data_IF_823265091193
#
_entry.id   IF_823265091193
#
_cell.length_a   1.000
_cell.length_b   1.000
_cell.length_c   1.000
_cell.angle_alpha   90.00
_cell.angle_beta   90.00
_cell.angle_gamma   90.00
#
_symmetry.space_group_name_H-M   'P 1'
#
loop_
_entity.id
_entity.type
_entity.pdbx_description
1 polymer ?
#
# COMPACT_ATOMS: atom_id res chain seq x y z
N UNK A 1 65.08 39.35 -38.82
CA UNK A 1 66.17 38.77 -38.92
C UNK A 1 66.05 37.48 -39.09
N UNK A 2 65.48 36.62 -39.94
CA UNK A 2 66.52 36.38 -40.23
C UNK A 2 66.57 34.72 -39.53
N UNK A 3 66.56 33.32 -40.66
CA UNK A 3 66.18 32.56 -41.26
C UNK A 3 66.01 31.12 -41.00
N UNK A 4 64.18 30.47 -41.79
CA UNK A 4 64.79 29.55 -42.73
C UNK A 4 65.95 28.81 -42.85
N UNK A 5 66.07 27.24 -42.51
CA UNK A 5 66.44 26.20 -43.23
C UNK A 5 65.75 24.77 -42.52
N UNK A 6 64.71 24.66 -43.96
CA UNK A 6 64.44 23.49 -44.78
C UNK A 6 65.22 22.51 -44.38
N UNK A 7 64.56 21.44 -44.20
CA UNK A 7 64.70 20.02 -44.57
C UNK A 7 63.29 19.53 -45.11
N UNK A 8 63.13 19.59 -46.26
CA UNK A 8 62.35 18.80 -46.62
C UNK A 8 63.03 16.76 -46.39
N UNK A 9 62.07 16.09 -46.16
CA UNK A 9 62.10 14.81 -47.08
C UNK A 9 60.69 14.54 -46.48
N UNK A 10 59.96 13.92 -47.28
CA UNK A 10 58.54 13.57 -47.96
C UNK A 10 59.19 11.82 -48.10
N UNK A 11 58.58 11.04 -47.56
CA UNK A 11 58.40 9.70 -48.25
C UNK A 11 57.18 8.62 -47.78
N UNK A 12 56.51 8.93 -47.84
CA UNK A 12 55.29 7.21 -48.14
C UNK A 12 54.94 6.09 -47.28
N UNK A 13 53.42 6.37 -47.32
CA UNK A 13 52.62 5.65 -47.03
C UNK A 13 52.86 4.03 -46.12
N UNK A 14 52.68 3.73 -45.41
CA UNK A 14 51.91 2.47 -45.06
C UNK A 14 50.61 2.47 -43.68
N UNK A 15 49.49 2.15 -43.78
CA UNK A 15 48.54 0.73 -44.58
C UNK A 15 48.97 -0.43 -42.73
N UNK A 16 47.16 -0.01 -42.66
CA UNK A 16 46.53 -1.47 -42.37
C UNK A 16 46.72 -1.47 -40.52
N UNK A 17 46.74 -0.65 -39.81
CA UNK A 17 46.68 -0.90 -38.17
C UNK A 17 45.40 -0.46 -37.72
N UNK A 18 44.24 -0.77 -38.05
CA UNK A 18 42.87 -0.11 -37.20
C UNK A 18 41.80 -1.03 -37.19
N UNK A 19 41.87 -2.50 -37.10
CA UNK A 19 40.68 -3.22 -37.06
C UNK A 19 41.06 -4.60 -36.42
N UNK A 20 41.43 -4.03 -35.40
CA UNK A 20 42.00 -5.55 -34.09
C UNK A 20 41.16 -5.47 -33.03
N UNK A 21 39.99 -4.65 -32.97
CA UNK A 21 39.31 -4.28 -31.63
C UNK A 21 37.76 -5.19 -31.66
N UNK A 22 37.56 -5.12 -32.92
CA UNK A 22 35.98 -5.35 -32.00
C UNK A 22 35.71 -7.26 -32.41
N UNK A 23 36.66 -8.33 -32.47
CA UNK A 23 36.24 -8.99 -32.82
C UNK A 23 36.20 -10.33 -31.71
N UNK A 24 36.68 -9.34 -30.65
CA UNK A 24 36.63 -9.99 -29.27
C UNK A 24 35.62 -9.95 -28.55
N UNK A 25 34.40 -9.05 -28.67
CA UNK A 25 33.42 -8.86 -27.91
C UNK A 25 31.70 -9.78 -28.40
N UNK A 26 31.99 -10.44 -29.56
CA UNK A 26 31.31 -11.48 -30.40
C UNK A 26 31.65 -13.18 -29.74
N UNK A 27 32.34 -13.17 -29.25
CA UNK A 27 32.62 -14.20 -28.72
C UNK A 27 32.25 -15.06 -27.42
N UNK A 28 31.55 -13.85 -26.80
CA UNK A 28 30.86 -13.59 -25.23
C UNK A 28 29.38 -14.15 -24.80
N UNK A 29 29.12 -13.98 -26.18
CA UNK A 29 27.11 -14.03 -26.28
C UNK A 29 26.83 -15.45 -26.79
N UNK A 30 27.73 -16.64 -26.96
CA UNK A 30 27.01 -17.90 -27.25
C UNK A 30 27.23 -19.06 -26.44
N UNK A 31 27.10 -18.17 -24.79
CA UNK A 31 27.19 -19.16 -23.12
C UNK A 31 25.74 -19.43 -22.97
N UNK A 32 24.37 -19.00 -23.77
CA UNK A 32 23.57 -18.93 -22.58
C UNK A 32 21.93 -19.45 -23.48
N UNK A 33 22.50 -20.23 -24.56
CA UNK A 33 21.47 -21.17 -24.80
C UNK A 33 20.80 -22.42 -24.43
N UNK A 34 21.13 -22.82 -22.74
CA UNK A 34 20.38 -23.90 -22.14
C UNK A 34 18.47 -23.85 -22.26
N UNK A 35 18.52 -25.02 -23.69
CA UNK A 35 17.15 -24.97 -24.19
C UNK A 35 16.32 -25.30 -22.97
N UNK A 36 15.80 -24.68 -21.83
CA UNK A 36 14.78 -25.30 -21.33
C UNK A 36 13.44 -25.29 -22.23
N UNK A 37 12.82 -26.45 -22.02
CA UNK A 37 11.60 -26.29 -22.76
C UNK A 37 10.43 -25.64 -22.19
N UNK A 38 9.65 -24.97 -23.02
CA UNK A 38 9.12 -24.10 -22.38
C UNK A 38 7.49 -24.50 -22.03
N UNK A 39 7.69 -25.98 -22.60
CA UNK A 39 6.53 -26.92 -21.93
C UNK A 39 6.81 -27.68 -20.48
N UNK A 40 8.58 -27.69 -20.03
CA UNK A 40 8.84 -28.47 -18.82
C UNK A 40 8.78 -27.41 -18.10
N UNK A 41 9.13 -26.00 -18.33
CA UNK A 41 9.47 -25.07 -17.42
C UNK A 41 8.27 -24.72 -16.69
N UNK A 42 7.10 -24.93 -17.78
CA UNK A 42 5.83 -24.54 -16.94
C UNK A 42 4.69 -25.30 -16.69
N UNK A 43 5.03 -26.82 -16.98
CA UNK A 43 4.76 -28.26 -15.94
C UNK A 43 5.78 -28.14 -15.05
N UNK A 44 6.32 -27.66 -14.75
CA UNK A 44 7.60 -27.30 -13.13
C UNK A 44 6.90 -26.36 -12.51
N UNK A 45 6.73 -25.00 -13.28
CA UNK A 45 6.16 -24.19 -12.42
C UNK A 45 4.79 -24.35 -11.94
N UNK A 46 3.63 -25.23 -12.32
CA UNK A 46 2.55 -25.52 -12.09
C UNK A 46 2.48 -26.47 -10.82
N UNK A 47 3.99 -27.46 -11.02
CA UNK A 47 4.03 -28.12 -9.57
C UNK A 47 4.44 -28.13 -8.44
N UNK A 48 5.05 -26.95 -8.47
CA UNK A 48 5.88 -26.54 -7.51
C UNK A 48 5.38 -25.08 -7.03
N UNK A 49 4.04 -24.76 -7.27
CA UNK A 49 3.09 -23.54 -7.29
C UNK A 49 1.91 -24.70 -6.73
N UNK A 50 1.49 -25.33 -6.94
CA UNK A 50 0.33 -26.30 -6.30
C UNK A 50 1.17 -27.07 -4.80
N UNK A 51 2.49 -27.09 -4.86
CA UNK A 51 3.35 -27.98 -3.83
C UNK A 51 3.28 -26.79 -2.79
N UNK A 52 3.45 -25.13 -2.98
CA UNK A 52 2.87 -24.39 -2.49
C UNK A 52 2.19 -24.10 -1.49
N UNK A 53 0.83 -24.12 -2.88
CA UNK A 53 -0.96 -24.15 -2.07
C UNK A 53 -1.20 -25.13 -0.71
N UNK A 54 -0.65 -26.19 -0.78
CA UNK A 54 -0.42 -27.45 -0.33
C UNK A 54 0.02 -27.28 1.28
N UNK A 55 1.35 -26.63 1.00
CA UNK A 55 2.12 -26.20 2.51
C UNK A 55 1.21 -24.86 2.93
N UNK A 56 0.58 -24.02 2.45
CA UNK A 56 0.16 -22.84 2.67
C UNK A 56 -1.19 -23.67 3.79
N UNK A 57 -1.56 -24.84 2.75
CA UNK A 57 -2.81 -24.88 3.52
C UNK A 57 -2.89 -26.04 4.59
N UNK A 58 -1.27 -26.45 4.81
CA UNK A 58 -1.34 -27.56 5.93
C UNK A 58 -0.27 -26.21 7.36
N UNK A 59 -0.12 -25.04 6.65
CA UNK A 59 -0.02 -23.81 7.98
C UNK A 59 1.36 -23.50 7.78
N UNK A 60 1.85 -24.86 6.33
CA UNK A 60 3.74 -24.28 6.43
C UNK A 60 3.84 -23.14 5.60
N UNK A 61 4.28 -21.84 6.39
CA UNK A 61 4.11 -20.83 5.05
C UNK A 61 5.50 -20.38 4.56
N UNK A 62 6.55 -20.82 5.50
CA UNK A 62 7.53 -20.48 5.12
C UNK A 62 8.26 -21.91 4.23
N UNK A 63 8.35 -22.84 3.93
CA UNK A 63 8.39 -23.69 3.49
C UNK A 63 7.21 -23.36 2.16
N UNK A 64 6.12 -23.53 1.63
CA UNK A 64 5.55 -22.14 0.58
C UNK A 64 6.05 -21.63 0.10
N UNK A 65 6.77 -20.21 0.32
CA UNK A 65 7.70 -19.24 -0.01
C UNK A 65 9.11 -19.57 -0.64
N UNK A 66 9.60 -21.00 -0.07
CA UNK A 66 10.80 -21.55 -0.52
C UNK A 66 10.72 -21.76 -1.89
N UNK A 67 9.60 -22.82 -1.93
CA UNK A 67 8.83 -23.16 -2.93
C UNK A 67 8.62 -22.30 -4.27
N UNK A 68 7.84 -21.35 -3.96
CA UNK A 68 7.77 -20.05 -5.27
C UNK A 68 8.74 -19.38 -5.02
N UNK A 69 10.08 -19.29 -4.49
CA UNK A 69 11.28 -18.95 -4.61
C UNK A 69 11.48 -19.70 -5.78
N UNK A 70 12.02 -20.83 -5.11
CA UNK A 70 12.51 -21.91 -6.36
C UNK A 70 11.39 -21.58 -8.00
N UNK A 71 10.12 -21.76 -7.96
CA UNK A 71 9.56 -21.54 -8.97
C UNK A 71 9.86 -20.17 -9.91
N UNK A 72 10.03 -18.72 -9.14
CA UNK A 72 10.46 -18.00 -9.43
C UNK A 72 12.24 -17.57 -10.08
N UNK A 73 12.62 -19.36 -9.83
CA UNK A 73 13.92 -19.20 -9.95
C UNK A 73 14.30 -19.28 -11.80
N UNK A 74 13.16 -20.74 -11.26
CA UNK A 74 13.11 -21.35 -12.51
C UNK A 74 12.44 -21.20 -13.72
N UNK A 75 12.12 -20.22 -13.67
CA UNK A 75 11.00 -18.99 -13.96
C UNK A 75 10.73 -17.99 -13.84
N UNK A 76 12.05 -17.32 -14.78
CA UNK A 76 12.49 -16.00 -14.16
C UNK A 76 11.20 -14.48 -14.96
N UNK A 77 10.65 -15.33 -16.14
CA UNK A 77 9.59 -14.26 -16.65
C UNK A 77 8.29 -14.35 -16.37
N UNK A 78 7.84 -15.44 -15.26
CA UNK A 78 6.13 -15.43 -14.60
C UNK A 78 6.49 -14.75 -13.04
N UNK A 79 4.96 -14.15 -13.64
CA UNK A 79 4.51 -13.09 -12.54
C UNK A 79 4.02 -13.91 -11.22
N UNK A 80 4.05 -15.09 -11.80
CA UNK A 80 2.92 -16.11 -10.78
C UNK A 80 3.02 -16.20 -9.60
N UNK A 81 5.01 -16.94 -9.02
CA UNK A 81 5.38 -17.01 -7.74
C UNK A 81 5.74 -15.55 -7.05
N UNK A 82 6.12 -14.58 -7.55
CA UNK A 82 5.78 -13.26 -6.85
C UNK A 82 4.56 -12.99 -6.32
N UNK A 83 3.31 -13.15 -7.59
CA UNK A 83 1.86 -12.73 -6.70
C UNK A 83 1.30 -13.53 -5.55
N UNK A 84 1.61 -14.78 -5.36
CA UNK A 84 1.61 -15.64 -4.63
C UNK A 84 2.26 -15.30 -3.48
N UNK A 85 3.30 -15.24 -3.52
CA UNK A 85 4.08 -14.73 -2.02
C UNK A 85 3.83 -13.10 -1.84
N UNK A 86 3.43 -13.10 -2.74
CA UNK A 86 2.53 -11.24 -2.18
C UNK A 86 1.48 -11.44 -1.56
N UNK A 87 0.63 -12.05 -1.93
CA UNK A 87 -0.72 -12.53 -1.10
C UNK A 87 -0.11 -13.13 0.33
N UNK A 88 0.45 -14.55 -0.11
CA UNK A 88 0.90 -14.76 1.79
C UNK A 88 1.34 -13.62 2.45
N UNK A 89 2.70 -12.68 2.02
CA UNK A 89 3.12 -12.02 2.49
C UNK A 89 1.79 -11.17 3.32
N UNK A 90 0.73 -10.51 2.60
CA UNK A 90 -0.07 -9.30 2.34
C UNK A 90 -1.17 -10.14 3.27
N UNK A 91 -1.28 -11.61 3.82
CA UNK A 91 -1.98 -12.35 4.83
C UNK A 91 -1.57 -12.32 5.86
N UNK A 92 -0.10 -12.49 6.11
CA UNK A 92 0.50 -12.09 7.31
C UNK A 92 0.64 -10.74 8.00
N UNK A 93 0.29 -9.73 6.96
CA UNK A 93 0.32 -8.52 7.45
C UNK A 93 1.76 -7.61 7.49
N UNK A 94 2.52 -9.06 6.48
CA UNK A 94 4.01 -8.29 5.97
C UNK A 94 3.57 -7.26 5.16
N UNK A 95 3.20 -6.27 5.05
CA UNK A 95 3.41 -5.23 4.03
C UNK A 95 4.22 -5.09 3.12
N UNK A 96 5.73 -4.50 3.84
CA UNK A 96 6.48 -4.66 3.23
C UNK A 96 7.16 -5.40 2.28
N UNK A 97 7.21 -6.58 2.77
CA UNK A 97 7.38 -8.11 1.62
C UNK A 97 6.36 -8.12 0.69
N UNK A 98 4.85 -8.03 1.27
CA UNK A 98 3.71 -7.68 -0.44
C UNK A 98 3.93 -6.74 -1.16
N UNK A 99 4.47 -5.73 -0.62
CA UNK A 99 4.80 -4.49 -1.62
C UNK A 99 6.16 -5.39 -2.83
N UNK A 100 7.52 -5.62 -2.00
CA UNK A 100 8.51 -6.15 -2.53
C UNK A 100 7.96 -6.81 -3.94
N UNK A 101 7.18 -8.14 -3.18
CA UNK A 101 6.73 -9.39 -4.09
C UNK A 101 5.72 -8.79 -5.32
N UNK A 102 4.54 -7.71 -5.12
CA UNK A 102 3.87 -7.26 -5.99
C UNK A 102 4.34 -6.52 -6.94
N UNK A 103 5.68 -5.75 -6.51
CA UNK A 103 6.54 -5.09 -7.15
C UNK A 103 7.14 -6.39 -8.27
N UNK A 104 8.02 -7.03 -7.80
CA UNK A 104 8.62 -8.01 -8.89
C UNK A 104 7.64 -9.28 -9.85
N UNK A 105 6.33 -9.10 -9.45
CA UNK A 105 4.86 -9.57 -10.05
C UNK A 105 4.96 -8.59 -10.90
N UNK A 106 5.21 -7.11 -10.85
CA UNK A 106 4.33 -5.93 -12.14
C UNK A 106 5.39 -6.03 -13.10
N UNK A 107 6.99 -6.02 -12.38
CA UNK A 107 8.25 -6.06 -13.00
C UNK A 107 7.75 -6.93 -14.73
N UNK A 108 6.90 -8.60 -14.12
CA UNK A 108 6.94 -9.04 -15.23
C UNK A 108 5.60 -9.02 -16.12
N UNK A 109 4.60 -9.03 -15.53
CA UNK A 109 3.37 -8.85 -15.99
C UNK A 109 2.59 -6.67 -15.31
N UNK A 110 3.05 -6.23 -16.04
CA UNK A 110 2.45 -4.78 -15.50
C UNK A 110 0.96 -4.86 -15.64
N UNK A 111 -0.11 -5.22 -16.24
CA UNK A 111 -1.19 -5.40 -16.43
C UNK A 111 -1.73 -6.02 -15.32
N UNK A 112 -1.14 -6.88 -14.65
CA UNK A 112 -2.08 -7.70 -13.51
C UNK A 112 -2.61 -6.34 -12.51
N UNK A 113 -3.71 -6.48 -12.09
CA UNK A 113 -4.57 -6.34 -11.27
C UNK A 113 -4.99 -6.65 -9.79
N UNK A 114 -4.31 -7.78 -9.57
CA UNK A 114 -4.30 -8.73 -8.34
C UNK A 114 -2.80 -7.65 -7.57
N UNK A 115 -1.87 -7.80 -8.76
CA UNK A 115 -0.55 -7.04 -8.07
C UNK A 115 -1.07 -5.58 -7.52
N UNK A 116 -1.28 -4.86 -8.42
CA UNK A 116 -1.48 -3.45 -7.99
C UNK A 116 -2.44 -3.55 -7.01
N UNK A 117 -3.60 -4.20 -6.85
CA UNK A 117 -4.58 -4.15 -5.43
C UNK A 117 -3.27 -4.48 -4.08
N UNK A 118 -2.64 -5.73 -4.76
CA UNK A 118 -1.79 -5.93 -3.16
C UNK A 118 -0.84 -4.83 -2.91
N UNK A 119 0.01 -4.34 -3.85
CA UNK A 119 0.62 -2.70 -3.86
C UNK A 119 -0.10 -1.79 -2.96
N UNK A 120 -1.13 -1.41 -3.65
CA UNK A 120 -2.36 -0.46 -2.84
C UNK A 120 -2.57 -0.39 -1.68
N UNK A 121 -3.25 -1.88 -1.13
CA UNK A 121 -3.74 -2.20 -0.02
C UNK A 121 -2.72 -1.99 0.80
N UNK A 122 -1.27 -3.14 0.91
CA UNK A 122 -0.46 -2.73 1.31
C UNK A 122 0.08 -1.25 1.88
N UNK A 123 0.30 -0.53 0.65
CA UNK A 123 0.53 0.67 1.19
C UNK A 123 0.05 1.62 1.79
N UNK A 124 -1.46 1.58 1.56
CA UNK A 124 -2.37 2.23 2.44
C UNK A 124 -2.53 1.87 3.86
N UNK A 125 -2.69 0.21 4.31
CA UNK A 125 -2.65 -0.40 5.56
C UNK A 125 -1.54 0.49 6.35
N UNK A 126 -0.01 0.48 5.48
CA UNK A 126 1.34 0.85 6.07
C UNK A 126 0.80 2.20 6.95
N UNK A 127 0.26 3.22 5.47
CA UNK A 127 0.30 4.47 6.10
C UNK A 127 -0.50 4.97 7.19
N UNK A 128 -1.85 3.99 7.25
CA UNK A 128 -3.12 4.15 8.56
C UNK A 128 -2.30 3.46 9.87
N UNK A 129 -1.44 2.86 9.57
CA UNK A 129 -0.57 2.49 10.93
C UNK A 129 0.43 3.45 11.36
N UNK A 130 0.80 4.26 10.49
CA UNK A 130 2.06 5.22 11.01
C UNK A 130 1.01 6.68 11.21
N UNK A 131 0.33 6.66 10.81
CA UNK A 131 -0.98 8.29 10.76
C UNK A 131 -1.65 7.53 12.39
N UNK A 132 -2.07 6.62 13.00
CA UNK A 132 -1.76 6.39 13.74
C UNK A 132 -1.34 6.18 15.15
N UNK A 133 -0.11 6.49 14.89
CA UNK A 133 0.75 6.60 15.65
C UNK A 133 1.15 8.08 16.07
N UNK A 134 0.77 8.65 15.20
CA UNK A 134 0.82 10.31 15.56
C UNK A 134 -0.40 10.90 16.65
N UNK A 135 -1.37 10.34 17.03
CA UNK A 135 -2.29 10.65 18.21
C UNK A 135 -1.39 10.77 19.27
N UNK A 136 0.15 10.20 19.95
CA UNK A 136 0.74 10.28 20.97
C UNK A 136 1.24 11.94 20.57
N UNK A 137 0.96 12.52 21.81
CA UNK A 137 1.19 13.67 22.70
C UNK A 137 2.23 14.27 22.51
N UNK A 138 3.43 13.53 22.10
CA UNK A 138 4.90 14.34 22.37
C UNK A 138 5.73 13.84 21.07
N UNK A 139 4.81 13.48 19.95
CA UNK A 139 5.59 12.92 18.77
C UNK A 139 5.36 13.79 17.47
N UNK A 140 4.68 14.77 17.48
CA UNK A 140 4.36 15.63 16.08
C UNK A 140 5.40 16.92 15.77
N UNK A 141 6.17 17.03 15.22
CA UNK A 141 6.69 18.20 14.61
C UNK A 141 5.82 18.74 13.34
N UNK A 142 5.63 20.25 13.26
CA UNK A 142 4.57 20.40 12.10
C UNK A 142 5.13 19.93 11.18
N UNK A 143 5.76 19.39 10.54
CA UNK A 143 6.10 18.84 8.97
C UNK A 143 5.35 17.38 9.24
N UNK A 144 5.21 16.95 9.93
CA UNK A 144 4.41 15.61 9.75
C UNK A 144 2.93 15.59 10.28
N UNK A 145 2.58 17.11 10.62
CA UNK A 145 1.10 17.07 10.67
C UNK A 145 0.79 17.18 9.11
N UNK A 146 1.42 18.42 8.79
CA UNK A 146 1.38 18.60 7.25
C UNK A 146 1.58 17.56 6.30
N UNK A 147 2.08 16.49 6.55
CA UNK A 147 1.95 15.24 5.37
C UNK A 147 1.45 14.58 5.53
N UNK A 148 0.31 14.37 6.83
CA UNK A 148 -0.59 13.77 6.93
C UNK A 148 -2.14 14.64 7.04
N UNK A 149 -1.89 15.74 6.63
CA UNK A 149 -2.84 16.89 6.13
C UNK A 149 -2.95 16.22 4.23
N UNK A 150 -1.96 16.51 3.42
CA UNK A 150 -1.60 15.86 2.35
C UNK A 150 -1.91 14.67 1.79
N UNK A 151 -1.90 13.84 2.70
CA UNK A 151 -2.38 12.26 2.66
C UNK A 151 -3.55 12.58 2.62
N UNK A 152 -4.16 13.03 3.48
CA UNK A 152 -5.76 12.72 3.48
C UNK A 152 -6.37 13.65 2.39
N UNK A 153 -5.91 14.73 2.05
CA UNK A 153 -6.25 15.63 0.77
C UNK A 153 -6.38 14.48 -0.69
N UNK A 154 -5.08 13.63 -0.69
CA UNK A 154 -5.03 12.77 -1.91
C UNK A 154 -6.04 11.76 -1.82
N UNK A 155 -6.00 11.08 -0.85
CA UNK A 155 -7.15 10.29 -0.56
C UNK A 155 -8.59 10.59 -0.62
N UNK A 156 -8.76 11.77 -0.07
CA UNK A 156 -10.41 12.60 -0.66
C UNK A 156 -10.50 12.79 -2.07
N UNK A 157 -9.54 13.02 -2.63
CA UNK A 157 -9.67 13.48 -4.20
C UNK A 157 -9.71 12.15 -4.90
N UNK A 158 -9.23 10.86 -4.76
CA UNK A 158 -9.28 9.77 -4.91
C UNK A 158 -11.00 9.03 -4.92
N UNK A 159 -11.38 9.33 -3.81
CA UNK A 159 -12.76 9.00 -3.39
C UNK A 159 -14.13 10.29 -3.95
N UNK A 160 -13.61 11.20 -4.24
CA UNK A 160 -14.62 12.33 -4.24
C UNK A 160 -14.92 12.89 -3.61
N UNK A 161 -14.74 12.75 -2.21
CA UNK A 161 -15.73 13.35 -1.04
C UNK A 161 -14.94 14.59 -0.81
N UNK A 162 -15.49 15.71 -1.63
CA UNK A 162 -14.99 17.35 -1.33
C UNK A 162 -14.88 18.13 0.43
N UNK A 163 -16.12 17.48 1.56
CA UNK A 163 -15.86 17.88 2.83
C UNK A 163 -15.68 16.71 3.75
N UNK A 164 -15.39 17.18 5.08
CA UNK A 164 -15.12 15.98 5.87
C UNK A 164 -15.99 15.62 7.09
N UNK A 165 -16.55 16.93 6.71
CA UNK A 165 -17.55 17.55 8.33
C UNK A 165 -18.33 18.39 7.60
N UNK A 166 -19.60 18.13 7.43
CA UNK A 166 -21.38 18.94 7.23
C UNK A 166 -20.86 20.59 8.30
N UNK A 167 -20.70 21.33 7.83
CA UNK A 167 -21.09 22.83 8.68
C UNK A 167 -22.31 22.16 9.81
N UNK A 168 -22.26 22.45 11.08
CA UNK A 168 -23.06 22.51 12.23
C UNK A 168 -24.42 23.12 11.36
N UNK A 169 -25.32 22.35 11.21
CA UNK A 169 -26.56 22.72 10.41
C UNK A 169 -27.01 23.94 11.75
N UNK A 170 -27.57 25.15 11.54
CA UNK A 170 -27.97 26.29 12.79
C UNK A 170 -28.91 25.82 13.27
N UNK A 171 -29.21 24.90 14.29
CA UNK A 171 -30.68 24.51 14.47
C UNK A 171 -31.15 25.53 14.78
N UNK A 172 -32.69 25.58 14.47
CA UNK A 172 -33.80 26.53 14.41
C UNK A 172 -33.99 26.15 15.84
N UNK A 173 -33.96 26.92 16.87
CA UNK A 173 -34.44 27.59 18.05
C UNK A 173 -36.11 27.74 17.50
N UNK A 174 -36.75 26.84 18.12
CA UNK A 174 -38.10 26.72 17.71
C UNK A 174 -38.55 28.19 18.42
N UNK A 175 -39.16 28.97 18.03
CA UNK A 175 -39.98 29.87 18.10
C UNK A 175 -40.94 29.61 19.14
N UNK A 176 -41.18 29.56 20.50
CA UNK A 176 -41.98 29.65 21.39
C UNK A 176 -43.20 30.28 21.08
N UNK A 177 -44.30 29.91 20.51
CA UNK A 177 -45.13 30.78 20.09
C UNK A 177 -45.76 30.85 21.25
N UNK A 178 -45.52 31.91 22.06
CA UNK A 178 -46.57 32.74 23.16
C UNK A 178 -47.69 32.48 23.08
N UNK A 179 -48.26 31.31 23.83
CA UNK A 179 -49.85 30.87 24.18
C UNK A 179 -50.67 32.06 24.65
N UNK A 180 -51.52 32.45 24.16
CA UNK A 180 -51.92 33.92 24.64
C UNK A 180 -53.04 33.21 25.45
N UNK A 181 -52.48 34.62 26.58
CA UNK A 181 -53.17 34.55 27.81
C UNK A 181 -55.33 34.58 27.86
N UNK A 182 -55.55 33.45 27.86
CA UNK A 182 -57.41 33.32 28.66
C UNK A 182 -57.51 33.22 29.93
N UNK A 183 -57.81 34.42 30.43
CA UNK A 183 -58.69 34.33 31.72
C UNK A 183 -60.00 33.57 32.04
N UNK A 184 -60.42 32.90 33.23
CA UNK A 184 -61.31 32.81 34.11
C UNK A 184 -61.61 31.99 34.89
N UNK A 185 -61.26 31.78 35.74
CA UNK A 185 -61.74 31.10 37.01
C UNK A 185 -63.01 30.21 36.92
N UNK A 186 -63.86 29.30 38.11
CA UNK A 186 -62.98 28.84 39.42
C UNK A 186 -63.58 27.31 39.78
N UNK A 187 -63.25 26.66 41.07
CA UNK A 187 -62.76 25.23 41.54
C UNK A 187 -63.93 25.10 41.92
N UNK A 188 -63.90 23.62 42.50
CA UNK A 188 -64.53 23.72 43.98
C UNK A 188 -63.00 21.88 44.07
N UNK A 189 -63.56 21.98 45.62
CA UNK A 189 -62.15 21.26 46.95
C UNK A 189 -63.17 19.95 46.93
N UNK A 190 -61.82 18.91 47.11
CA UNK A 190 -61.83 18.26 48.48
C UNK A 190 -61.09 16.65 48.64
N UNK A 191 -60.52 16.83 49.17
CA UNK A 191 -59.52 15.57 49.69
C UNK A 191 -59.34 13.93 48.95
N UNK A 192 -58.63 13.54 49.38
CA UNK A 192 -57.81 12.48 50.59
C UNK A 192 -56.18 12.01 50.36
N UNK A 193 -55.38 11.96 51.33
CA UNK A 193 -54.05 11.79 51.49
C UNK A 193 -54.17 9.97 51.24
N UNK A 194 -52.80 8.98 51.66
CA UNK A 194 -51.19 8.78 51.22
C UNK A 194 -51.48 7.75 50.67
N UNK A 195 -49.93 7.44 49.68
CA UNK A 195 -49.60 6.31 49.39
C UNK A 195 -47.84 6.57 49.32
N UNK A 196 -47.13 6.00 49.62
CA UNK A 196 -45.87 5.27 50.21
C UNK A 196 -45.51 4.86 48.63
N UNK A 197 -43.89 4.98 48.01
CA UNK A 197 -43.27 4.47 46.99
C UNK A 197 -42.34 4.99 47.08
N UNK A 198 -41.20 4.24 47.44
CA UNK A 198 -39.97 4.37 47.53
C UNK A 198 -39.32 3.30 46.21
N UNK A 199 -38.40 4.34 45.44
CA UNK A 199 -37.38 3.78 44.63
C UNK A 199 -36.93 5.01 43.75
N UNK A 200 -35.80 5.74 44.19
CA UNK A 200 -34.73 5.14 44.47
C UNK A 200 -33.70 5.08 42.77
N UNK A 201 -34.17 6.48 42.52
CA UNK A 201 -33.00 6.81 41.27
C UNK A 201 -31.44 6.31 41.83
N UNK A 202 -31.08 5.07 40.70
CA UNK A 202 -29.63 4.56 40.78
C UNK A 202 -28.56 5.66 40.11
N UNK A 203 -27.73 6.22 40.52
CA UNK A 203 -26.90 7.50 40.05
C UNK A 203 -25.70 6.57 39.28
N UNK A 204 -25.35 6.57 37.80
CA UNK A 204 -24.26 5.51 37.44
C UNK A 204 -23.00 5.64 37.27
N UNK A 205 -22.66 6.91 38.24
CA UNK A 205 -21.22 7.18 38.06
C UNK A 205 -20.24 6.98 39.31
N UNK A 206 -20.76 6.25 40.27
CA UNK A 206 -19.99 6.00 41.60
C UNK A 206 -19.00 5.18 42.04
N UNK A 207 -18.55 4.55 40.82
CA UNK A 207 -17.47 3.30 40.51
C UNK A 207 -16.35 3.38 40.32
N UNK A 208 -16.04 5.12 39.93
CA UNK A 208 -14.56 5.06 39.35
C UNK A 208 -13.53 5.48 40.48
N UNK A 209 -12.86 5.59 41.41
CA UNK A 209 -11.57 5.74 42.23
C UNK A 209 -10.85 4.75 42.39
#
# INVERSE_FOLDING_TARGET
>A
MSHFTDRRSSSVLNGNRLFAIPALCLALLAGCATTTNPERAQAQLDILTKEADTEISNGQRDKAISLLNQAARENPSSAIPWLKIAKISFDEGDYPAAIQSANEALQRDTANQEAKSLLVVSGLRIASNSVAGLRSPNAVNSDVRVEAENLTNSLRAVLGEKVLVPAPVPEKRPVSHAAQRKAKRPAPTRATAPSTSAAEAADPFKSLK
#
